data_IF_042841587750
#
_entry.id   IF_042841587750
#
_cell.length_a   1.000
_cell.length_b   1.000
_cell.length_c   1.000
_cell.angle_alpha   90.00
_cell.angle_beta   90.00
_cell.angle_gamma   90.00
#
_symmetry.space_group_name_H-M   'P 1'
#
loop_
_entity.id
_entity.type
_entity.pdbx_description
1 polymer ?
#
# COMPACT_ATOMS: atom_id res chain seq x y z
N UNK A 1 -5.33 -16.10 -6.31
CA UNK A 1 -7.17 -16.69 -6.81
C UNK A 1 -6.87 -16.98 -8.23
N UNK A 2 -6.72 -16.12 -9.03
CA UNK A 2 -6.71 -16.18 -10.30
C UNK A 2 -5.53 -17.61 -10.93
N UNK A 3 -5.05 -18.21 -10.05
CA UNK A 3 -4.07 -19.73 -10.76
C UNK A 3 -2.83 -19.10 -11.40
N UNK A 4 -2.62 -17.96 -11.85
CA UNK A 4 -1.39 -17.69 -12.32
C UNK A 4 -0.87 -16.26 -11.92
N UNK A 5 0.29 -16.33 -11.84
CA UNK A 5 1.11 -15.36 -11.60
C UNK A 5 0.98 -14.12 -12.53
N UNK A 6 0.81 -12.81 -11.51
CA UNK A 6 0.41 -11.47 -12.39
C UNK A 6 1.21 -10.95 -13.45
N UNK A 7 1.42 -10.72 -13.91
CA UNK A 7 2.24 -10.03 -15.53
C UNK A 7 3.64 -9.48 -14.42
N UNK A 8 4.61 -9.40 -15.03
CA UNK A 8 5.66 -8.06 -14.47
C UNK A 8 5.57 -6.63 -14.72
N UNK A 9 4.37 -6.26 -15.39
CA UNK A 9 3.91 -5.08 -15.72
C UNK A 9 3.52 -4.67 -14.77
N UNK A 10 2.51 -5.35 -13.97
CA UNK A 10 1.56 -5.15 -12.83
C UNK A 10 2.62 -5.18 -11.42
N UNK A 11 3.37 -6.07 -11.33
CA UNK A 11 4.21 -6.05 -10.62
C UNK A 11 5.06 -5.23 -10.19
N UNK A 12 5.52 -4.59 -11.33
CA UNK A 12 6.45 -3.56 -11.22
C UNK A 12 5.61 -1.83 -10.81
N UNK A 13 4.74 -2.04 -11.76
CA UNK A 13 3.45 -0.93 -11.47
C UNK A 13 3.53 -0.84 -9.90
N UNK A 14 2.92 -1.45 -9.12
CA UNK A 14 2.79 -1.57 -8.28
C UNK A 14 3.69 -1.58 -7.14
N UNK A 15 4.71 -1.65 -7.17
CA UNK A 15 6.17 -1.17 -6.48
C UNK A 15 7.12 -0.37 -6.39
N UNK A 16 6.90 0.17 -7.89
CA UNK A 16 7.85 1.62 -7.92
C UNK A 16 7.19 2.74 -8.72
N UNK A 17 6.18 2.78 -9.67
CA UNK A 17 5.26 3.28 -10.47
C UNK A 17 4.43 3.94 -9.84
N UNK A 18 3.30 2.97 -9.08
CA UNK A 18 1.85 3.75 -7.51
C UNK A 18 3.15 4.56 -6.62
N UNK A 19 3.85 4.18 -6.15
CA UNK A 19 4.54 5.34 -5.07
C UNK A 19 5.26 5.78 -5.14
N UNK A 20 6.05 6.46 -6.97
CA UNK A 20 6.41 7.10 -7.36
C UNK A 20 6.02 8.41 -7.74
N UNK A 21 4.70 8.03 -8.61
CA UNK A 21 3.83 9.06 -8.89
C UNK A 21 2.96 9.54 -7.82
N UNK A 22 2.81 8.87 -6.72
CA UNK A 22 2.12 9.53 -5.66
C UNK A 22 3.44 10.29 -4.55
N UNK A 23 4.41 10.30 -4.55
CA UNK A 23 5.34 11.13 -3.93
C UNK A 23 5.50 12.09 -4.73
N UNK A 24 5.67 12.32 -6.03
CA UNK A 24 5.53 13.35 -7.32
C UNK A 24 4.68 14.17 -7.26
N UNK A 25 3.38 13.92 -6.93
CA UNK A 25 1.84 14.07 -6.54
C UNK A 25 2.31 15.12 -5.27
N UNK A 26 3.10 14.57 -4.39
CA UNK A 26 2.66 15.26 -2.96
C UNK A 26 3.72 16.53 -3.32
N UNK A 27 4.74 16.28 -4.15
CA UNK A 27 6.13 17.32 -4.39
C UNK A 27 5.00 18.70 -5.11
N UNK A 28 4.45 18.41 -6.33
CA UNK A 28 3.73 19.67 -7.13
C UNK A 28 2.79 20.06 -5.82
N UNK A 29 2.13 19.51 -5.00
CA UNK A 29 1.25 19.60 -4.37
C UNK A 29 1.71 20.75 -3.47
N UNK A 30 2.73 20.68 -2.60
CA UNK A 30 3.83 21.50 -2.07
C UNK A 30 4.19 22.60 -2.73
N UNK A 31 4.60 22.32 -3.67
CA UNK A 31 5.09 23.94 -4.58
C UNK A 31 3.83 24.49 -4.70
N UNK A 32 3.18 23.81 -5.20
CA UNK A 32 1.80 24.57 -5.42
C UNK A 32 0.70 25.43 -4.78
N UNK A 33 1.20 24.98 -2.97
CA UNK A 33 0.58 25.90 -2.00
C UNK A 33 2.29 27.01 -1.04
N UNK A 34 2.78 27.03 -1.97
CA UNK A 34 4.01 27.79 -1.47
C UNK A 34 4.29 29.15 -2.73
N UNK A 35 3.82 28.64 -3.75
CA UNK A 35 4.04 29.42 -4.95
C UNK A 35 2.28 30.43 -5.08
N UNK A 36 1.20 29.61 -5.13
CA UNK A 36 -0.08 30.66 -5.73
C UNK A 36 -1.03 30.88 -3.94
N UNK A 37 -1.18 32.11 -4.91
CA UNK A 37 -2.42 32.85 -3.68
C UNK A 37 -3.31 32.21 -4.47
N UNK A 38 -3.99 31.61 -3.07
CA UNK A 38 -5.62 30.56 -3.09
C UNK A 38 -6.65 32.27 -3.29
N UNK A 39 -6.97 31.77 -4.75
CA UNK A 39 -8.49 33.00 -4.76
C UNK A 39 -9.47 32.34 -4.85
N UNK A 40 -10.63 32.49 -4.98
CA UNK A 40 -11.85 31.88 -5.01
C UNK A 40 -13.08 32.95 -5.80
N UNK A 41 -13.64 32.97 -6.57
CA UNK A 41 -14.76 33.46 -7.13
C UNK A 41 -15.61 33.68 -6.16
N UNK A 42 -16.06 35.39 -6.37
CA UNK A 42 -17.23 35.90 -5.12
C UNK A 42 -17.78 36.57 -6.55
N UNK A 43 -19.32 36.22 -5.86
CA UNK A 43 -20.28 36.88 -6.90
C UNK A 43 -21.04 37.87 -6.17
N UNK A 44 -20.51 39.19 -7.08
CA UNK A 44 -20.77 40.33 -6.58
C UNK A 44 -22.52 41.25 -7.47
N UNK A 45 -23.38 41.13 -6.79
CA UNK A 45 -25.05 41.42 -7.19
C UNK A 45 -24.93 42.69 -7.51
N UNK A 46 -23.90 43.71 -7.13
CA UNK A 46 -23.93 44.84 -7.75
C UNK A 46 -23.46 45.14 -9.38
N UNK A 47 -22.45 44.49 -9.50
CA UNK A 47 -21.82 44.62 -10.92
C UNK A 47 -22.36 43.21 -11.98
N UNK A 48 -22.93 42.61 -11.40
CA UNK A 48 -23.24 40.96 -11.96
C UNK A 48 -22.36 40.98 -12.60
N UNK A 49 -21.20 40.59 -11.72
CA UNK A 49 -19.87 39.64 -12.21
C UNK A 49 -18.64 38.95 -11.34
N UNK A 50 -18.40 37.93 -11.76
CA UNK A 50 -17.75 37.48 -10.49
C UNK A 50 -16.18 37.92 -10.48
N UNK A 51 -15.98 38.67 -9.44
CA UNK A 51 -14.50 38.60 -9.00
C UNK A 51 -14.01 37.85 -7.96
N UNK A 52 -12.32 37.50 -8.82
CA UNK A 52 -11.74 37.01 -7.79
C UNK A 52 -10.89 37.82 -6.39
N UNK A 53 -11.70 36.77 -4.95
CA UNK A 53 -11.29 37.12 -3.89
C UNK A 53 -10.27 35.96 -3.13
N UNK A 54 -9.33 36.71 -2.40
CA UNK A 54 -8.54 35.46 -1.64
C UNK A 54 -8.84 35.08 -0.43
N UNK A 55 -8.79 34.01 -0.38
CA UNK A 55 -8.78 32.76 0.57
C UNK A 55 -8.02 33.80 2.11
N UNK A 56 -9.08 33.66 3.30
CA UNK A 56 -8.56 34.54 4.72
C UNK A 56 -8.01 33.17 4.97
N UNK A 57 -6.37 33.70 5.40
CA UNK A 57 -5.79 32.60 6.58
C UNK A 57 -6.25 31.60 7.25
N UNK A 58 -7.51 31.68 8.13
CA UNK A 58 -7.41 30.67 9.35
C UNK A 58 -8.68 29.88 8.25
N UNK A 59 -9.54 29.94 6.88
CA UNK A 59 -9.46 28.75 6.10
C UNK A 59 -8.57 27.64 5.58
N UNK A 60 -7.62 28.46 5.42
CA UNK A 60 -6.02 27.58 5.09
C UNK A 60 -6.08 26.94 6.49
N UNK A 61 -5.76 27.45 7.56
CA UNK A 61 -5.79 26.87 8.43
C UNK A 61 -6.56 25.68 9.03
N UNK A 62 -7.86 25.58 8.51
CA UNK A 62 -8.58 24.61 8.95
C UNK A 62 -8.70 23.68 7.52
N UNK A 63 -8.48 23.96 6.66
CA UNK A 63 -8.29 22.83 5.71
C UNK A 63 -6.93 22.19 5.91
N UNK A 64 -5.91 23.14 6.08
CA UNK A 64 -4.98 22.24 6.50
C UNK A 64 -4.86 21.05 7.75
N UNK A 65 -5.88 21.77 9.15
CA UNK A 65 -6.11 21.27 10.00
C UNK A 65 -6.72 19.03 9.31
N UNK A 66 -7.97 19.48 8.17
CA UNK A 66 -8.46 18.55 8.26
C UNK A 66 -7.67 17.55 7.34
N UNK A 67 -6.70 17.86 6.33
CA UNK A 67 -5.98 17.07 5.65
C UNK A 67 -5.12 16.20 6.97
N UNK A 68 -4.72 17.10 8.33
CA UNK A 68 -3.78 16.26 9.11
C UNK A 68 -4.40 15.32 9.77
N UNK A 69 -5.64 15.54 9.87
CA UNK A 69 -6.85 14.74 10.74
C UNK A 69 -6.53 13.16 10.21
N UNK A 70 -6.84 13.53 8.94
CA UNK A 70 -7.22 12.53 7.76
C UNK A 70 -6.20 11.70 7.79
N UNK A 71 -4.87 11.78 7.61
CA UNK A 71 -3.70 11.23 7.46
C UNK A 71 -2.98 10.65 8.86
N UNK A 72 -3.18 11.37 9.56
CA UNK A 72 -3.13 10.99 11.15
C UNK A 72 -3.51 9.40 11.78
N UNK A 73 -4.58 8.91 11.08
CA UNK A 73 -5.12 7.50 11.66
C UNK A 73 -4.15 6.71 11.49
N UNK A 74 -3.56 6.49 10.51
CA UNK A 74 -2.29 5.65 10.27
C UNK A 74 -1.59 5.77 12.28
N UNK A 75 -0.73 6.95 11.68
CA UNK A 75 0.47 7.13 12.75
C UNK A 75 -0.19 6.53 14.14
N UNK A 76 -1.23 6.96 14.77
CA UNK A 76 -1.87 6.99 15.80
C UNK A 76 -2.42 5.38 15.98
N UNK A 77 -2.64 4.71 14.70
CA UNK A 77 -2.77 3.38 15.44
C UNK A 77 -1.49 2.81 15.56
N UNK A 78 -0.55 2.84 14.46
CA UNK A 78 0.59 2.16 14.96
C UNK A 78 1.03 2.94 16.60
N UNK A 79 1.18 3.66 16.91
CA UNK A 79 2.00 4.52 18.08
C UNK A 79 0.83 3.83 19.25
N UNK A 80 -0.42 3.55 19.19
CA UNK A 80 -1.17 3.01 20.25
C UNK A 80 -0.70 0.88 20.40
N UNK A 81 -0.20 0.34 18.96
CA UNK A 81 0.20 -0.36 18.91
C UNK A 81 1.67 -0.66 19.38
N UNK A 82 2.05 -0.12 19.28
CA UNK A 82 3.56 0.83 20.08
C UNK A 82 3.59 0.55 21.23
N UNK A 83 3.02 1.28 22.29
CA UNK A 83 2.86 1.84 23.60
C UNK A 83 1.94 0.64 24.16
N UNK A 84 0.91 -0.15 23.67
CA UNK A 84 0.25 -1.09 24.65
C UNK A 84 0.26 -2.38 23.71
N UNK A 85 1.36 -3.39 24.33
CA UNK A 85 1.59 -4.65 22.71
C UNK A 85 0.70 -5.92 23.36
N UNK A 86 0.09 -6.02 24.19
CA UNK A 86 -0.22 -6.87 24.88
C UNK A 86 -1.82 -7.33 24.50
N UNK A 87 -2.47 -6.53 23.91
CA UNK A 87 -3.89 -7.03 24.10
C UNK A 87 -4.31 -7.38 22.58
N UNK A 88 -3.39 -7.71 21.43
CA UNK A 88 -4.17 -7.80 20.17
C UNK A 88 -3.87 -9.83 19.80
N UNK A 89 -4.86 -10.39 20.16
CA UNK A 89 -4.08 -11.91 19.69
C UNK A 89 -3.96 -12.03 18.02
N UNK A 90 -2.63 -12.48 17.65
CA UNK A 90 -2.62 -12.74 16.45
C UNK A 90 -3.54 -13.98 16.07
N UNK A 91 -4.24 -13.28 14.80
CA UNK A 91 -5.31 -14.43 14.17
C UNK A 91 -4.35 -15.68 13.60
N UNK A 92 -4.84 -16.59 13.91
CA UNK A 92 -3.78 -17.61 13.36
C UNK A 92 -4.23 -18.25 12.25
N UNK A 93 -3.58 -17.93 10.85
CA UNK A 93 -3.33 -18.03 9.60
C UNK A 93 -4.46 -19.11 9.81
N UNK A 94 -5.96 -18.86 8.87
CA UNK A 94 -6.55 -20.05 8.40
C UNK A 94 -6.33 -21.10 7.46
N UNK A 95 -6.71 -22.23 7.79
CA UNK A 95 -5.71 -23.49 6.89
C UNK A 95 -5.81 -23.50 5.78
N UNK A 96 -4.93 -23.44 4.62
CA UNK A 96 -5.25 -23.58 3.65
C UNK A 96 -4.63 -24.92 2.52
N UNK A 97 -5.27 -25.37 2.07
CA UNK A 97 -5.00 -26.77 1.81
C UNK A 97 -4.41 -26.72 -0.06
N UNK A 98 -3.24 -26.05 0.02
CA UNK A 98 -2.45 -25.62 -1.22
C UNK A 98 -2.41 -26.97 -2.02
N UNK A 99 -1.42 -28.25 -1.31
CA UNK A 99 -2.14 -29.88 -1.96
C UNK A 99 -2.75 -29.94 -2.65
N UNK A 100 -4.26 -29.94 -2.37
CA UNK A 100 -5.10 -30.25 -3.14
C UNK A 100 -5.47 -29.40 -4.07
N UNK A 101 -6.21 -28.20 -4.14
CA UNK A 101 -5.79 -27.18 -5.23
C UNK A 101 -5.34 -27.00 -6.38
N UNK A 102 -3.69 -27.38 -6.12
CA UNK A 102 -2.98 -27.41 -6.76
C UNK A 102 -3.14 -28.76 -7.76
N UNK A 103 -3.36 -29.72 -6.88
CA UNK A 103 -3.62 -31.12 -7.55
C UNK A 103 -5.18 -31.10 -8.84
N UNK A 104 -5.76 -30.40 -8.28
CA UNK A 104 -7.17 -30.05 -8.90
C UNK A 104 -7.20 -29.04 -9.80
N UNK A 105 -6.53 -28.22 -9.94
CA UNK A 105 -5.72 -26.87 -11.03
C UNK A 105 -4.42 -27.32 -11.81
N UNK A 106 -4.08 -28.29 -11.90
CA UNK A 106 -3.14 -29.10 -12.67
C UNK A 106 -2.03 -27.43 -12.39
N UNK A 107 -1.81 -26.56 -11.22
CA UNK A 107 -1.22 -25.59 -11.20
C UNK A 107 0.33 -26.32 -11.06
N UNK A 108 1.55 -25.26 -11.79
CA UNK A 108 2.75 -25.72 -11.52
C UNK A 108 3.28 -24.62 -10.61
N UNK A 109 4.42 -24.94 -9.69
CA UNK A 109 5.25 -23.74 -8.55
C UNK A 109 5.95 -23.12 -9.47
N UNK A 110 6.00 -21.79 -9.48
CA UNK A 110 7.04 -21.07 -10.15
C UNK A 110 8.27 -21.23 -8.97
N UNK A 111 9.09 -20.86 -9.89
CA UNK A 111 10.32 -20.56 -9.10
C UNK A 111 11.21 -19.11 -9.77
N UNK A 112 11.06 -18.38 -8.63
CA UNK A 112 11.76 -16.98 -9.19
C UNK A 112 12.95 -16.67 -9.94
N UNK A 113 13.27 -16.14 -11.03
CA UNK A 113 14.84 -15.75 -11.22
C UNK A 113 15.73 -15.05 -10.25
N UNK A 114 16.90 -15.49 -10.64
CA UNK A 114 17.90 -14.52 -9.51
C UNK A 114 17.66 -13.22 -9.84
N UNK A 115 17.57 -12.33 -10.63
CA UNK A 115 17.23 -10.82 -10.97
C UNK A 115 15.97 -10.29 -10.59
N UNK A 116 15.24 -11.56 -10.23
CA UNK A 116 13.73 -11.06 -10.00
C UNK A 116 14.00 -11.06 -8.53
N UNK A 117 14.73 -11.66 -7.93
CA UNK A 117 14.91 -11.99 -6.60
C UNK A 117 15.64 -10.38 -6.15
N UNK A 118 16.89 -10.42 -6.48
CA UNK A 118 17.37 -9.42 -6.59
C UNK A 118 16.60 -8.12 -6.99
N UNK A 119 15.83 -7.65 -7.59
CA UNK A 119 15.02 -6.54 -7.92
C UNK A 119 13.48 -6.29 -7.37
N UNK A 120 12.70 -7.28 -7.22
CA UNK A 120 11.61 -7.00 -6.99
C UNK A 120 11.11 -7.83 -5.59
N UNK A 121 11.99 -8.87 -5.11
CA UNK A 121 11.82 -9.25 -3.95
C UNK A 121 13.82 -9.37 -2.90
N UNK A 122 14.24 -7.94 -3.25
CA UNK A 122 15.38 -7.60 -2.50
C UNK A 122 15.07 -7.72 -0.97
N UNK A 123 13.72 -7.29 -0.04
CA UNK A 123 13.57 -7.15 1.22
C UNK A 123 12.60 -8.96 1.84
N UNK A 124 12.03 -9.65 0.94
CA UNK A 124 12.22 -10.91 0.84
C UNK A 124 13.65 -11.91 1.38
N UNK A 125 13.12 -12.25 2.84
CA UNK A 125 14.40 -13.29 3.42
C UNK A 125 14.14 -14.48 3.37
N UNK A 126 12.81 -15.10 2.58
CA UNK A 126 12.59 -16.75 2.80
C UNK A 126 12.00 -17.22 1.36
N UNK A 127 12.68 -16.88 -0.09
CA UNK A 127 12.20 -17.01 -0.78
C UNK A 127 12.76 -19.06 -1.63
N UNK A 128 12.08 -19.56 -1.51
CA UNK A 128 12.59 -21.46 -2.13
C UNK A 128 13.64 -21.27 -3.11
N UNK A 129 14.25 -21.51 -3.28
CA UNK A 129 15.75 -21.21 -4.22
C UNK A 129 15.70 -22.91 -4.98
N UNK A 130 15.08 -23.89 -4.71
CA UNK A 130 15.00 -25.30 -5.23
C UNK A 130 13.78 -25.57 -5.35
N UNK A 131 13.39 -26.84 -5.47
CA UNK A 131 11.73 -27.20 -5.76
C UNK A 131 11.73 -28.60 -4.68
N UNK A 132 12.92 -28.83 -4.15
CA UNK A 132 13.12 -29.85 -2.77
C UNK A 132 13.19 -29.63 -1.78
N UNK A 133 13.80 -27.60 -1.88
CA UNK A 133 13.23 -26.53 -0.07
C UNK A 133 11.93 -27.01 -0.05
N UNK A 134 11.11 -26.33 -1.31
CA UNK A 134 9.40 -25.94 -1.44
C UNK A 134 8.86 -27.04 -0.74
N UNK A 135 9.08 -28.24 -1.39
CA UNK A 135 8.82 -29.46 -0.52
C UNK A 135 8.26 -29.99 0.76
N UNK A 136 9.50 -29.74 1.39
CA UNK A 136 10.32 -30.08 2.96
C UNK A 136 9.22 -29.17 3.22
N UNK A 137 9.17 -27.60 3.31
CA UNK A 137 8.47 -26.40 3.57
C UNK A 137 7.11 -26.56 3.91
N UNK A 138 6.44 -27.10 2.55
CA UNK A 138 5.33 -27.79 2.35
C UNK A 138 4.50 -29.00 3.40
N UNK A 139 5.39 -29.73 3.61
CA UNK A 139 5.31 -30.94 4.77
C UNK A 139 5.39 -30.52 6.12
N UNK A 140 6.13 -29.43 6.12
CA UNK A 140 6.65 -28.84 7.80
C UNK A 140 5.12 -27.92 8.09
N UNK A 141 5.31 -27.42 7.27
CA UNK A 141 3.58 -26.74 7.59
C UNK A 141 2.25 -27.55 7.47
N UNK A 142 2.07 -28.69 7.11
CA UNK A 142 0.91 -29.63 7.10
C UNK A 142 1.19 -30.00 8.36
N UNK A 143 2.37 -30.85 8.96
CA UNK A 143 2.79 -31.06 10.20
C UNK A 143 2.47 -30.29 11.61
N UNK A 144 2.63 -28.63 11.67
CA UNK A 144 2.02 -28.17 12.48
C UNK A 144 0.56 -27.58 12.32
N UNK A 145 0.23 -28.16 11.37
CA UNK A 145 -1.57 -27.68 11.51
C UNK A 145 -2.04 -28.91 11.78
N UNK A 146 -1.23 -30.45 12.22
CA UNK A 146 -2.12 -31.42 12.54
C UNK A 146 -1.88 -31.63 13.85
N UNK A 147 -1.05 -30.94 14.55
CA UNK A 147 -1.08 -30.56 16.11
C UNK A 147 -2.06 -29.70 16.91
#
# INVERSE_FOLDING_TARGET
MTGHRPNYYLMFCWKFICPAIIIFLIVILIVNLTTDEKEYDVWHRETGSLSKSIWPGWCLFVAALIIILSILGIPLIALIRWLKPSSWREEVPAYFPRELIQLERKLTTYIPKEWEKKILFRFEKHLPTTESEFNNKSKSEMDLVFI
#
